data_IF_827066375731
#
_entry.id   IF_827066375731
#
_cell.length_a   1.000
_cell.length_b   1.000
_cell.length_c   1.000
_cell.angle_alpha   90.00
_cell.angle_beta   90.00
_cell.angle_gamma   90.00
#
_symmetry.space_group_name_H-M   'P 1'
#
loop_
_entity.id
_entity.type
_entity.pdbx_description
1 polymer ?
#
# COMPACT_ATOMS: atom_id res chain seq x y z
N UNK A 1 13.23 -11.38 13.05
CA UNK A 1 12.05 -11.77 12.06
C UNK A 1 13.03 -12.17 10.51
N UNK A 2 12.47 -13.23 9.81
CA UNK A 2 12.79 -13.23 8.06
C UNK A 2 11.70 -12.70 6.91
N UNK A 3 11.98 -11.69 6.77
CA UNK A 3 11.31 -10.78 6.36
C UNK A 3 11.54 -11.06 4.51
N UNK A 4 10.92 -11.96 3.71
CA UNK A 4 11.47 -12.35 2.23
C UNK A 4 11.13 -11.02 1.16
N UNK A 5 9.48 -10.56 1.77
CA UNK A 5 8.66 -9.36 0.62
C UNK A 5 8.35 -8.41 1.53
N UNK A 6 8.64 -7.14 0.71
CA UNK A 6 8.29 -6.02 1.63
C UNK A 6 7.15 -5.11 0.57
N UNK A 7 6.02 -5.13 0.60
CA UNK A 7 5.15 -4.69 0.02
C UNK A 7 4.64 -3.21 0.55
N UNK A 8 5.01 -1.50 0.05
CA UNK A 8 4.42 -1.01 0.22
C UNK A 8 4.25 -0.12 -0.63
N UNK A 9 4.19 1.63 -0.21
CA UNK A 9 3.47 2.57 -1.39
C UNK A 9 4.82 3.06 -1.94
N UNK A 10 4.65 3.13 -3.52
CA UNK A 10 5.27 3.82 -4.42
C UNK A 10 5.88 5.06 -4.02
N UNK A 11 5.89 5.99 -3.12
CA UNK A 11 6.47 7.23 -2.42
C UNK A 11 7.89 6.62 -1.80
N UNK A 12 8.05 5.21 -1.41
CA UNK A 12 9.41 4.78 -0.95
C UNK A 12 10.31 4.38 -1.52
N UNK A 13 10.02 4.56 -2.67
CA UNK A 13 10.95 3.91 -3.99
C UNK A 13 12.28 4.44 -3.88
N UNK A 14 12.26 5.90 -3.43
CA UNK A 14 13.90 6.66 -3.50
C UNK A 14 14.73 5.41 -2.45
N UNK A 15 13.72 5.10 -1.02
CA UNK A 15 14.52 4.77 0.32
C UNK A 15 14.52 3.72 -0.46
N UNK A 16 14.29 2.72 -1.28
CA UNK A 16 14.31 1.39 -1.35
C UNK A 16 15.85 1.80 -2.09
N UNK A 17 16.28 2.05 -2.63
CA UNK A 17 17.82 2.76 -3.63
C UNK A 17 19.07 2.33 -2.03
N UNK A 18 18.70 3.14 -1.10
CA UNK A 18 19.18 3.96 0.13
C UNK A 18 19.49 2.35 0.54
N UNK A 19 18.24 1.35 1.44
CA UNK A 19 17.76 0.63 1.42
C UNK A 19 19.22 -0.86 1.19
N UNK A 20 18.50 -0.96 -0.15
CA UNK A 20 19.89 -1.70 -1.11
C UNK A 20 21.42 -1.56 -1.02
N UNK A 21 21.53 -0.69 -0.84
CA UNK A 21 22.96 0.00 -0.49
C UNK A 21 23.04 -0.62 0.86
N UNK A 22 22.82 -0.52 1.81
CA UNK A 22 22.63 -1.14 3.65
C UNK A 22 23.16 -2.42 3.50
N UNK A 23 22.09 -3.28 2.17
CA UNK A 23 22.04 -4.90 2.57
C UNK A 23 23.13 -4.97 1.99
N UNK A 24 23.85 -4.46 1.23
CA UNK A 24 25.43 -4.58 0.38
C UNK A 24 26.12 -4.56 1.04
N UNK A 25 26.07 -3.55 2.14
CA UNK A 25 27.28 -3.61 2.97
C UNK A 25 27.18 -4.44 4.12
N UNK A 26 26.22 -5.16 4.32
CA UNK A 26 25.95 -5.71 5.27
C UNK A 26 26.21 -7.63 5.16
N UNK A 27 26.66 -7.60 3.30
CA UNK A 27 26.41 -8.79 3.08
C UNK A 27 25.46 -9.64 3.40
N UNK A 28 23.98 -8.57 3.40
CA UNK A 28 22.47 -9.71 3.73
C UNK A 28 22.04 -9.73 2.06
N UNK A 29 21.18 -10.86 2.27
CA UNK A 29 20.05 -10.67 1.58
C UNK A 29 19.14 -9.71 1.24
N UNK A 30 18.93 -8.75 0.29
CA UNK A 30 17.85 -8.20 0.07
C UNK A 30 16.67 -9.09 0.03
N UNK A 31 15.42 -8.34 0.55
CA UNK A 31 14.15 -9.01 0.41
C UNK A 31 13.51 -8.30 -1.15
N UNK A 32 12.34 -9.02 -1.36
CA UNK A 32 11.64 -8.65 -2.67
C UNK A 32 11.15 -7.73 -2.12
N UNK A 33 10.79 -6.62 -3.23
CA UNK A 33 10.13 -5.77 -3.14
C UNK A 33 9.29 -5.23 -4.05
N UNK A 34 7.70 -4.82 -3.73
CA UNK A 34 6.70 -4.26 -4.34
C UNK A 34 6.12 -3.13 -3.89
N UNK A 35 6.21 -2.25 -4.69
CA UNK A 35 5.16 -0.93 -5.05
C UNK A 35 4.13 -0.41 -5.29
N UNK A 36 3.62 -0.09 -4.61
CA UNK A 36 1.98 -0.19 -4.59
C UNK A 36 1.82 1.29 -5.11
N UNK A 37 1.07 1.70 -6.36
CA UNK A 37 0.68 2.72 -6.98
C UNK A 37 0.20 3.50 -5.35
N UNK A 38 -0.28 4.77 -5.60
CA UNK A 38 -0.91 5.30 -4.42
C UNK A 38 -2.19 5.93 -4.76
N UNK A 39 -3.09 5.67 -3.76
CA UNK A 39 -4.42 5.94 -4.30
C UNK A 39 -4.18 7.95 -4.36
N UNK A 40 -5.11 8.05 -5.54
CA UNK A 40 -5.51 9.02 -5.71
C UNK A 40 -6.84 9.74 -5.77
N UNK A 41 -7.14 11.19 -6.02
CA UNK A 41 -8.79 11.27 -6.07
C UNK A 41 -9.05 11.76 -7.71
N UNK A 42 -10.06 11.76 -8.67
CA UNK A 42 -10.91 11.58 -9.52
C UNK A 42 -10.37 12.95 -10.04
N UNK A 43 -9.08 13.91 -9.79
CA UNK A 43 -8.38 14.76 -10.20
C UNK A 43 -6.98 13.99 -10.38
N UNK A 44 -6.75 13.12 -9.96
CA UNK A 44 -5.40 12.19 -10.34
C UNK A 44 -4.45 12.39 -9.22
N UNK A 45 -4.61 13.89 -7.98
CA UNK A 45 -3.85 14.22 -6.98
C UNK A 45 -3.84 13.23 -5.99
N UNK A 46 -2.74 12.90 -5.11
CA UNK A 46 -2.48 11.95 -3.96
C UNK A 46 -3.32 12.40 -3.21
N UNK A 47 -4.04 11.44 -3.25
CA UNK A 47 -4.65 11.44 -1.39
C UNK A 47 -3.63 11.73 -0.24
N UNK A 48 -3.90 12.84 0.59
CA UNK A 48 -3.14 13.25 2.01
C UNK A 48 -4.34 13.58 2.77
N UNK A 49 -3.57 12.71 4.24
CA UNK A 49 -4.75 12.80 5.67
C UNK A 49 -5.05 14.30 5.66
N UNK A 50 -4.90 15.47 5.13
CA UNK A 50 -5.74 16.63 5.01
C UNK A 50 -7.36 16.52 4.67
N UNK A 51 -7.25 15.30 3.77
CA UNK A 51 -8.99 15.68 3.52
C UNK A 51 -9.68 14.81 4.13
N UNK A 52 -10.11 15.05 5.53
CA UNK A 52 -10.45 14.08 6.56
C UNK A 52 -11.73 13.19 6.31
N UNK A 53 -12.62 13.51 5.57
CA UNK A 53 -13.43 13.15 4.57
C UNK A 53 -13.26 11.53 4.33
N UNK A 54 -11.96 10.60 4.07
CA UNK A 54 -11.36 9.81 3.38
C UNK A 54 -10.46 9.09 4.89
N UNK A 55 -10.82 9.34 6.02
CA UNK A 55 -10.09 8.40 7.44
C UNK A 55 -11.49 7.39 7.48
N UNK A 56 -10.55 6.33 7.70
CA UNK A 56 -11.24 5.50 8.10
C UNK A 56 -12.43 5.55 9.27
N UNK A 57 -12.12 6.33 10.24
CA UNK A 57 -12.78 6.78 11.32
C UNK A 57 -14.14 7.12 10.65
N UNK A 58 -14.05 8.15 9.96
CA UNK A 58 -15.24 8.89 9.58
C UNK A 58 -15.97 8.21 8.51
N UNK A 59 -15.33 6.80 7.66
CA UNK A 59 -16.48 5.76 6.84
C UNK A 59 -16.61 5.00 8.02
N UNK A 60 -16.10 4.85 8.97
CA UNK A 60 -16.88 4.25 9.77
C UNK A 60 -18.16 4.92 10.37
N UNK A 61 -17.99 6.28 11.03
CA UNK A 61 -18.88 7.02 11.35
C UNK A 61 -19.79 6.90 10.32
N UNK A 62 -19.99 6.69 8.99
CA UNK A 62 -20.75 6.96 7.80
C UNK A 62 -21.58 5.56 7.73
N UNK A 63 -21.13 4.78 9.04
CA UNK A 63 -21.54 3.23 8.51
C UNK A 63 -21.35 2.26 7.51
N UNK A 64 -19.95 2.96 6.71
CA UNK A 64 -19.44 1.98 5.78
C UNK A 64 -19.09 0.84 6.10
N UNK A 65 -19.24 -0.46 6.00
CA UNK A 65 -18.96 -1.62 6.39
C UNK A 65 -17.60 -2.13 5.72
N UNK A 66 -16.67 -2.69 6.61
CA UNK A 66 -15.03 -2.81 6.31
C UNK A 66 -15.32 -3.79 5.11
N UNK A 67 -16.19 -4.69 4.89
CA UNK A 67 -16.45 -5.76 3.92
C UNK A 67 -16.89 -4.91 2.61
N UNK A 68 -17.73 -3.89 2.41
CA UNK A 68 -18.10 -2.88 1.28
C UNK A 68 -17.00 -2.56 1.16
N UNK A 69 -16.00 -1.92 1.77
CA UNK A 69 -14.81 -1.03 1.53
C UNK A 69 -13.71 -1.74 0.61
N UNK A 70 -13.44 -3.73 1.21
CA UNK A 70 -12.74 -4.48 0.73
C UNK A 70 -13.03 -4.73 -1.09
N UNK A 71 -14.14 -4.68 -1.12
CA UNK A 71 -14.93 -5.23 -2.53
C UNK A 71 -14.49 -4.03 -3.20
N UNK A 72 -15.03 -2.65 -2.87
CA UNK A 72 -14.63 -1.26 -3.63
C UNK A 72 -13.19 -1.50 -4.09
N UNK A 73 -12.37 -1.59 -3.12
CA UNK A 73 -10.78 -1.54 -3.26
C UNK A 73 -10.27 -2.98 -4.47
N UNK A 74 -10.96 -3.67 -4.38
CA UNK A 74 -10.81 -4.97 -4.94
C UNK A 74 -11.24 -5.06 -6.08
N UNK A 75 -12.24 -4.10 -6.65
CA UNK A 75 -12.82 -3.59 -7.73
C UNK A 75 -11.81 -2.63 -8.56
N UNK A 76 -11.34 -1.32 -7.78
CA UNK A 76 -10.59 -0.55 -8.09
C UNK A 76 -9.23 -1.03 -8.37
N UNK A 77 -8.51 -1.87 -7.88
CA UNK A 77 -7.33 -2.07 -7.95
C UNK A 77 -7.04 -3.56 -8.66
N UNK A 78 -8.12 -3.86 -9.68
CA UNK A 78 -8.11 -5.39 -10.30
C UNK A 78 -7.78 -6.44 -9.37
N UNK A 79 -7.58 -6.04 -8.27
CA UNK A 79 -7.08 -7.36 -7.62
C UNK A 79 -7.97 -8.53 -7.42
N UNK A 80 -7.66 -9.74 -7.81
CA UNK A 80 -7.96 -10.87 -7.72
C UNK A 80 -7.87 -11.42 -6.11
N UNK A 81 -9.29 -11.74 -5.80
CA UNK A 81 -9.10 -12.20 -4.84
C UNK A 81 -8.16 -13.51 -4.50
N UNK A 82 -6.98 -13.49 -3.72
CA UNK A 82 -6.36 -14.77 -3.50
C UNK A 82 -6.66 -16.13 -3.88
N UNK A 83 -6.36 -16.81 -4.68
CA UNK A 83 -7.14 -18.28 -4.41
C UNK A 83 -6.18 -18.69 -3.76
N UNK A 84 -7.58 -19.29 -2.51
CA UNK A 84 -6.45 -20.06 -1.27
C UNK A 84 -6.24 -21.46 -2.12
N UNK A 85 -5.20 -21.30 -1.80
CA UNK A 85 -4.53 -22.82 -1.68
C UNK A 85 -4.60 -23.56 -0.48
#
# INVERSE_FOLDING_TARGET
MRVTEVVRGADLIRSTFRQLLLFRALKAPAPAFYHCPLVTDAAGVRLAKRHDALSLRELRRQGVSPESLRERFARECQVTAPTAQ
#
